data_IF_337721820280
#
_entry.id   IF_337721820280
#
_cell.length_a   1.000
_cell.length_b   1.000
_cell.length_c   1.000
_cell.angle_alpha   90.00
_cell.angle_beta   90.00
_cell.angle_gamma   90.00
#
_symmetry.space_group_name_H-M   'P 1'
#
loop_
_entity.id
_entity.type
_entity.pdbx_description
1 polymer ?
#
# COMPACT_ATOMS: atom_id res chain seq x y z
N UNK A 1 7.96 -27.68 -9.51
CA UNK A 1 7.06 -26.99 -10.35
C UNK A 1 5.65 -26.27 -9.09
N UNK A 2 6.09 -26.55 -7.58
CA UNK A 2 5.65 -25.89 -6.79
C UNK A 2 5.31 -24.57 -6.56
N UNK A 3 6.30 -23.54 -6.99
CA UNK A 3 6.33 -21.91 -7.24
C UNK A 3 5.86 -21.51 -8.73
N UNK A 4 4.88 -21.91 -9.31
CA UNK A 4 4.38 -21.39 -10.32
C UNK A 4 3.04 -20.66 -10.75
N UNK A 5 2.48 -19.71 -11.15
CA UNK A 5 1.59 -19.19 -11.28
C UNK A 5 0.49 -20.57 -12.12
N UNK A 6 1.40 -21.28 -12.83
CA UNK A 6 0.65 -22.18 -13.41
C UNK A 6 -0.11 -23.47 -12.79
N UNK A 7 0.68 -23.75 -11.16
CA UNK A 7 -0.41 -24.52 -10.21
C UNK A 7 -1.13 -24.28 -9.93
N UNK A 8 -1.72 -22.53 -9.75
CA UNK A 8 -2.47 -22.56 -8.99
C UNK A 8 -3.75 -22.31 -9.55
N UNK A 9 -3.89 -22.87 -11.16
CA UNK A 9 -5.72 -22.60 -11.14
C UNK A 9 -5.98 -21.46 -12.09
N UNK A 10 -5.30 -20.67 -12.42
CA UNK A 10 -5.06 -19.54 -13.05
C UNK A 10 -5.95 -19.62 -14.53
N UNK A 11 -6.95 -18.83 -14.75
CA UNK A 11 -7.63 -18.50 -16.30
C UNK A 11 -6.16 -18.49 -17.10
N UNK A 12 -6.56 -18.85 -18.15
CA UNK A 12 -5.21 -18.88 -19.29
C UNK A 12 -4.66 -17.37 -19.84
N UNK A 13 -5.77 -16.94 -20.08
CA UNK A 13 -5.88 -15.24 -20.16
C UNK A 13 -4.92 -14.60 -19.06
N UNK A 14 -5.39 -14.81 -17.85
CA UNK A 14 -4.70 -14.29 -16.77
C UNK A 14 -3.23 -14.10 -16.64
N UNK A 15 -2.91 -15.63 -17.36
CA UNK A 15 -1.42 -16.26 -16.98
C UNK A 15 -0.71 -15.44 -18.06
N UNK A 16 -1.26 -15.11 -19.18
CA UNK A 16 -0.61 -14.62 -20.38
C UNK A 16 -0.41 -12.77 -20.13
N UNK A 17 -1.64 -12.41 -19.15
CA UNK A 17 -1.33 -11.41 -18.53
C UNK A 17 -0.56 -10.83 -18.14
N UNK A 18 0.04 -12.09 -17.23
CA UNK A 18 1.18 -12.02 -15.72
C UNK A 18 2.59 -11.97 -16.39
N UNK A 19 2.57 -13.21 -17.40
CA UNK A 19 4.32 -13.26 -18.29
C UNK A 19 4.26 -12.01 -19.02
N UNK A 20 3.47 -10.88 -19.56
CA UNK A 20 3.44 -9.81 -20.15
C UNK A 20 3.89 -8.35 -19.38
N UNK A 21 3.81 -8.47 -17.89
CA UNK A 21 4.49 -7.59 -16.81
C UNK A 21 5.58 -8.92 -16.29
N UNK A 22 6.27 -9.58 -17.16
CA UNK A 22 7.43 -10.43 -16.80
C UNK A 22 6.98 -10.76 -14.87
N UNK A 23 5.88 -11.32 -14.90
CA UNK A 23 5.57 -12.07 -13.56
C UNK A 23 5.67 -13.10 -13.69
N UNK A 24 6.73 -14.10 -13.63
CA UNK A 24 6.57 -15.32 -13.72
C UNK A 24 6.36 -16.12 -12.45
N UNK A 25 7.07 -15.89 -11.27
CA UNK A 25 7.00 -16.06 -10.62
C UNK A 25 5.60 -15.45 -9.33
N UNK A 26 4.79 -16.22 -8.29
CA UNK A 26 3.97 -15.54 -7.61
C UNK A 26 5.21 -15.39 -6.15
N UNK A 27 4.57 -14.10 -5.43
CA UNK A 27 5.40 -14.29 -4.19
C UNK A 27 4.75 -15.21 -3.02
N UNK A 28 4.93 -15.16 -2.16
CA UNK A 28 5.18 -16.21 -1.01
C UNK A 28 3.23 -15.84 -0.49
N UNK A 29 3.27 -14.91 -0.42
CA UNK A 29 1.72 -14.41 -0.29
C UNK A 29 1.03 -14.82 -1.01
N UNK A 30 0.89 -14.78 -2.46
CA UNK A 30 0.27 -15.00 -3.76
C UNK A 30 0.41 -16.36 -3.73
N UNK A 31 1.22 -17.33 -3.71
CA UNK A 31 1.04 -18.73 -3.61
C UNK A 31 0.33 -19.13 -2.44
N UNK A 32 0.13 -18.32 -1.52
CA UNK A 32 -0.69 -18.75 0.06
C UNK A 32 -2.46 -18.62 -0.63
N UNK A 33 -2.60 -17.16 -1.08
CA UNK A 33 -3.89 -16.88 -0.86
C UNK A 33 -4.48 -16.89 -2.17
N UNK A 34 -3.81 -17.01 -3.46
CA UNK A 34 -4.66 -17.03 -4.61
C UNK A 34 -5.44 -18.40 -4.66
N UNK A 35 -4.99 -19.19 -4.24
CA UNK A 35 -5.51 -20.67 -4.32
C UNK A 35 -6.75 -20.34 -3.55
N UNK A 36 -6.99 -19.91 -2.42
CA UNK A 36 -8.17 -19.88 -1.74
C UNK A 36 -9.14 -19.18 -2.41
N UNK A 37 -8.60 -18.11 -2.74
CA UNK A 37 -9.42 -16.89 -3.82
C UNK A 37 -10.35 -17.97 -4.72
N UNK A 38 -9.33 -18.72 -5.84
CA UNK A 38 -9.71 -19.35 -6.78
C UNK A 38 -10.83 -19.79 -6.67
N UNK A 39 -10.72 -20.75 -5.42
CA UNK A 39 -11.56 -21.48 -5.04
C UNK A 39 -12.86 -20.82 -4.11
N UNK A 40 -13.24 -19.23 -4.36
CA UNK A 40 -14.33 -18.54 -3.64
C UNK A 40 -14.15 -18.31 -2.34
N UNK A 41 -13.18 -18.89 -1.59
CA UNK A 41 -13.16 -18.70 -0.09
C UNK A 41 -12.82 -17.19 0.06
N UNK A 42 -13.68 -17.03 1.28
CA UNK A 42 -13.73 -15.36 1.73
C UNK A 42 -12.10 -15.07 2.65
N UNK A 43 -11.68 -14.28 2.68
CA UNK A 43 -10.03 -15.04 3.35
C UNK A 43 -9.97 -13.11 3.80
N UNK A 44 -9.17 -13.33 4.89
CA UNK A 44 -8.60 -11.36 5.39
C UNK A 44 -7.02 -12.03 5.11
N UNK A 45 -6.32 -11.68 4.36
CA UNK A 45 -4.72 -11.81 4.29
C UNK A 45 -3.76 -10.26 5.05
N UNK A 46 -3.01 -10.84 5.97
CA UNK A 46 -2.32 -10.23 6.35
C UNK A 46 -1.14 -10.49 5.52
N UNK A 47 -0.06 -8.99 5.67
CA UNK A 47 1.41 -9.57 5.22
C UNK A 47 1.97 -7.94 4.92
N UNK A 48 3.29 -7.73 4.78
CA UNK A 48 3.86 -6.62 4.70
C UNK A 48 4.22 -5.34 3.76
N UNK A 49 3.46 -4.42 3.85
CA UNK A 49 3.83 -3.35 2.63
C UNK A 49 4.98 -4.28 1.08
N UNK A 50 4.38 -4.12 0.03
CA UNK A 50 5.62 -4.61 -0.81
C UNK A 50 5.15 -6.03 -1.46
N UNK A 51 4.82 -6.62 -0.49
CA UNK A 51 5.05 -8.26 -0.93
C UNK A 51 4.07 -8.74 -1.89
N UNK A 52 3.20 -7.98 -2.70
CA UNK A 52 2.30 -7.87 -3.85
C UNK A 52 1.20 -8.32 -4.12
N UNK A 53 0.78 -7.83 -2.35
CA UNK A 53 -1.01 -8.05 -2.09
C UNK A 53 -1.97 -6.88 -2.92
N UNK A 54 -1.36 -6.29 -4.30
CA UNK A 54 -2.09 -5.26 -4.55
C UNK A 54 -2.24 -5.84 -6.07
N UNK A 55 -0.83 -6.50 -6.79
CA UNK A 55 -1.00 -7.62 -7.83
C UNK A 55 -1.42 -8.65 -7.03
N UNK A 56 -1.75 -9.14 -6.14
CA UNK A 56 -2.71 -10.70 -5.97
C UNK A 56 -4.25 -9.91 -6.17
N UNK A 57 -4.16 -9.11 -6.05
CA UNK A 57 -5.97 -8.39 -6.15
C UNK A 57 -6.06 -8.12 -7.36
N UNK A 58 -5.07 -7.80 -8.43
CA UNK A 58 -5.74 -7.70 -9.33
C UNK A 58 -5.65 -8.48 -10.17
N UNK A 59 -5.05 -9.74 -9.88
CA UNK A 59 -5.01 -10.99 -10.27
C UNK A 59 -6.52 -11.83 -10.33
N UNK A 60 -6.80 -11.68 -8.45
CA UNK A 60 -7.89 -12.22 -8.04
C UNK A 60 -9.32 -11.81 -9.28
N UNK A 61 -9.09 -9.76 -9.41
CA UNK A 61 -10.49 -9.72 -10.07
C UNK A 61 -10.34 -10.44 -11.56
N UNK A 62 -8.75 -10.52 -12.07
CA UNK A 62 -9.61 -10.76 -13.30
C UNK A 62 -9.18 -12.77 -13.57
N UNK A 63 -9.69 -13.00 -12.72
CA UNK A 63 -9.63 -14.77 -12.48
C UNK A 63 -11.41 -14.48 -12.09
N UNK A 64 -12.06 -13.82 -11.16
CA UNK A 64 -13.35 -14.03 -11.31
C UNK A 64 -14.39 -13.10 -11.87
N UNK A 65 -13.89 -12.20 -12.53
CA UNK A 65 -15.03 -11.21 -13.66
C UNK A 65 -14.67 -12.15 -14.84
N UNK A 66 -16.51 -12.41 -15.29
CA UNK A 66 -16.82 -13.10 -16.74
C UNK A 66 -16.93 -11.86 -17.43
N UNK A 67 -15.68 -11.56 -18.63
CA UNK A 67 -16.00 -10.55 -19.08
C UNK A 67 -16.82 -10.90 -20.61
N UNK A 68 -17.71 -11.82 -20.42
CA UNK A 68 -18.74 -11.92 -21.66
C UNK A 68 -20.31 -10.96 -21.02
N UNK A 69 -19.80 -10.84 -19.96
CA UNK A 69 -20.91 -10.02 -18.93
C UNK A 69 -20.63 -8.73 -18.88
N UNK A 70 -22.16 -7.71 -19.71
CA UNK A 70 -21.52 -6.25 -19.43
C UNK A 70 -22.38 -5.39 -18.16
N UNK A 71 -21.63 -6.20 -16.92
CA UNK A 71 -22.26 -5.49 -15.78
C UNK A 71 -21.31 -5.51 -14.55
N UNK A 72 -21.60 -5.05 -13.40
CA UNK A 72 -20.54 -4.46 -12.40
C UNK A 72 -20.74 -6.21 -11.71
N UNK A 73 -19.32 -6.14 -11.52
CA UNK A 73 -19.09 -8.00 -10.54
C UNK A 73 -18.35 -7.57 -9.85
N UNK A 74 -17.46 -6.99 -9.80
CA UNK A 74 -16.20 -7.05 -8.75
C UNK A 74 -16.10 -5.25 -8.57
N UNK A 75 -15.79 -4.56 -7.14
CA UNK A 75 -15.68 -3.47 -6.21
C UNK A 75 -14.66 -3.69 -5.29
N UNK A 76 -13.82 -2.78 -5.88
CA UNK A 76 -12.55 -2.79 -5.10
C UNK A 76 -12.56 -1.16 -4.39
N UNK A 77 -12.45 -1.20 -3.04
CA UNK A 77 -12.17 -0.13 -2.46
C UNK A 77 -10.86 0.14 -1.20
N UNK A 78 -10.11 1.21 -1.79
CA UNK A 78 -9.02 1.67 -1.35
C UNK A 78 -9.15 2.93 -0.29
N UNK A 79 -8.12 3.20 0.43
CA UNK A 79 -8.47 4.20 1.19
C UNK A 79 -8.24 5.55 0.98
N UNK A 80 -7.52 5.68 -0.50
CA UNK A 80 -7.00 6.27 -1.41
C UNK A 80 -7.22 6.84 -2.49
N UNK A 81 -7.57 7.80 -3.21
CA UNK A 81 -8.32 7.83 -4.78
C UNK A 81 -6.63 7.29 -5.57
N UNK A 82 -6.05 7.77 -5.07
CA UNK A 82 -4.04 7.24 -6.23
C UNK A 82 -3.85 5.22 -5.90
N UNK A 83 -4.62 4.88 -4.86
CA UNK A 83 -4.60 3.43 -4.84
C UNK A 83 -5.48 3.27 -5.18
N UNK A 84 -6.71 3.93 -5.40
CA UNK A 84 -8.01 2.90 -6.34
C UNK A 84 -7.59 2.84 -7.75
N UNK A 85 -6.87 4.24 -8.60
CA UNK A 85 -6.40 4.26 -9.57
C UNK A 85 -5.27 3.21 -10.08
N UNK A 86 -3.98 3.14 -9.22
CA UNK A 86 -3.11 2.11 -9.20
C UNK A 86 -3.65 0.72 -9.44
N UNK A 87 -4.45 0.14 -8.23
CA UNK A 87 -5.05 -1.15 -8.43
C UNK A 87 -5.90 -0.98 -9.54
N UNK A 88 -6.80 -0.13 -10.23
CA UNK A 88 -7.29 -0.30 -11.72
C UNK A 88 -6.68 -0.21 -12.74
N UNK A 89 -5.32 0.55 -12.75
CA UNK A 89 -4.42 0.42 -14.25
C UNK A 89 -4.11 -0.90 -13.78
N UNK A 90 -4.02 -1.56 -12.83
CA UNK A 90 -3.10 -2.82 -12.38
C UNK A 90 -4.27 -4.27 -13.05
N UNK A 91 -5.27 -4.11 -12.39
CA UNK A 91 -6.44 -4.88 -12.88
C UNK A 91 -6.47 -4.65 -14.38
N UNK A 92 -6.27 -3.77 -15.36
CA UNK A 92 -6.55 -3.37 -16.66
C UNK A 92 -5.33 -4.06 -17.39
N UNK A 93 -4.28 -3.84 -16.74
CA UNK A 93 -2.68 -4.42 -17.56
C UNK A 93 -2.88 -6.09 -17.45
N UNK A 94 -3.28 -6.83 -16.44
CA UNK A 94 -3.32 -7.84 -16.61
C UNK A 94 -4.76 -8.50 -17.18
N UNK A 95 -5.46 -7.48 -17.24
CA UNK A 95 -6.40 -8.10 -18.00
C UNK A 95 -6.53 -7.63 -19.19
N UNK A 96 -5.27 -6.78 -20.44
CA UNK A 96 -5.20 -6.51 -21.29
C UNK A 96 -5.18 -7.56 -22.27
N UNK A 97 -5.39 -8.81 -22.10
CA UNK A 97 -5.52 -9.84 -22.79
C UNK A 97 -7.29 -10.04 -22.99
N UNK A 98 -7.80 -9.62 -22.29
CA UNK A 98 -9.03 -9.64 -22.50
C UNK A 98 -10.32 -8.47 -22.95
N UNK A 99 -10.64 -8.82 -24.19
CA UNK A 99 -11.01 -7.50 -25.26
C UNK A 99 -11.74 -6.95 -24.33
N UNK A 100 -12.77 -7.34 -23.69
CA UNK A 100 -13.94 -6.48 -22.61
C UNK A 100 -13.72 -6.26 -21.25
N UNK A 101 -12.71 -6.71 -20.87
CA UNK A 101 -12.77 -6.06 -19.46
C UNK A 101 -12.24 -4.65 -19.16
N UNK A 102 -13.66 -3.90 -19.07
CA UNK A 102 -13.81 -2.65 -18.33
C UNK A 102 -13.52 -2.23 -16.80
N UNK A 103 -12.83 -1.55 -16.65
CA UNK A 103 -12.42 -0.94 -14.72
C UNK A 103 -12.53 0.50 -14.76
N UNK A 104 -13.41 0.93 -14.22
CA UNK A 104 -13.76 2.59 -13.78
C UNK A 104 -13.46 2.54 -12.42
N UNK A 105 -12.52 3.75 -12.29
CA UNK A 105 -12.55 4.43 -11.70
C UNK A 105 -13.69 5.28 -10.93
N UNK A 106 -13.74 5.43 -9.67
CA UNK A 106 -15.04 5.95 -8.77
C UNK A 106 -14.63 7.41 -8.23
N UNK A 107 -14.90 8.34 -8.88
CA UNK A 107 -13.81 9.74 -8.52
C UNK A 107 -15.15 10.74 -8.71
N UNK A 108 -14.68 11.83 -8.04
CA UNK A 108 -16.09 13.11 -7.87
C UNK A 108 -17.06 13.41 -9.03
N UNK A 109 -16.43 13.49 -10.20
CA UNK A 109 -17.23 13.85 -11.85
C UNK A 109 -17.16 12.80 -12.32
N UNK A 110 -16.98 11.63 -12.13
CA UNK A 110 -17.08 10.07 -13.11
C UNK A 110 -18.25 9.91 -12.95
N UNK A 111 -18.98 9.87 -14.68
CA UNK A 111 -20.43 9.57 -15.21
C UNK A 111 -19.90 7.52 -15.88
N UNK A 112 -20.32 6.95 -14.21
CA UNK A 112 -20.28 5.72 -14.51
C UNK A 112 -21.53 5.26 -15.62
N UNK A 113 -21.30 4.28 -16.74
CA UNK A 113 -22.22 3.81 -17.54
C UNK A 113 -22.86 2.77 -17.12
N UNK A 114 -22.14 1.97 -16.00
CA UNK A 114 -23.54 1.09 -15.71
C UNK A 114 -23.14 -0.29 -16.24
N UNK A 115 -22.16 -0.29 -17.33
CA UNK A 115 -21.62 -1.70 -18.42
C UNK A 115 -20.29 -2.31 -17.51
N UNK A 116 -19.25 -1.36 -17.24
CA UNK A 116 -18.43 -1.51 -16.32
C UNK A 116 -18.60 -3.21 -15.46
N UNK A 117 -17.40 -3.70 -15.75
CA UNK A 117 -17.57 -5.01 -14.73
C UNK A 117 -16.94 -4.82 -13.53
N UNK A 118 -15.99 -3.92 -13.23
CA UNK A 118 -15.29 -3.75 -12.16
C UNK A 118 -15.31 -1.95 -12.27
N UNK A 119 -15.94 -1.88 -10.49
CA UNK A 119 -15.20 -0.83 -10.32
C UNK A 119 -14.73 -0.70 -9.38
N UNK A 120 -13.51 0.36 -8.67
CA UNK A 120 -12.32 0.89 -7.97
C UNK A 120 -12.41 2.26 -7.75
N UNK A 121 -12.19 2.24 -5.94
CA UNK A 121 -12.70 3.63 -5.40
C UNK A 121 -12.48 3.63 -4.11
N UNK A 122 -12.63 5.14 -3.48
CA UNK A 122 -12.46 4.98 -2.22
C UNK A 122 -14.17 4.81 -1.38
N UNK A 123 -14.32 4.17 -0.16
CA UNK A 123 -15.39 3.82 0.11
C UNK A 123 -16.32 4.82 0.04
N UNK A 124 -16.41 6.31 0.53
CA UNK A 124 -17.74 7.20 0.24
C UNK A 124 -17.78 7.31 -1.17
N UNK A 125 -17.15 7.33 -2.28
CA UNK A 125 -17.23 7.54 -3.87
C UNK A 125 -18.12 5.95 -4.61
N UNK A 126 -17.59 5.08 -3.74
CA UNK A 126 -18.20 4.08 -4.16
C UNK A 126 -19.42 3.81 -3.67
N UNK A 127 -20.03 4.31 -2.10
CA UNK A 127 -20.97 3.81 -1.51
C UNK A 127 -22.05 4.72 -2.47
N UNK A 128 -22.20 6.36 -2.91
CA UNK A 128 -22.90 7.17 -3.29
C UNK A 128 -23.16 6.37 -4.55
N UNK A 129 -22.00 5.84 -5.41
CA UNK A 129 -22.38 5.60 -6.33
C UNK A 129 -23.35 4.08 -6.45
N UNK A 130 -23.18 3.05 -5.27
CA UNK A 130 -23.84 1.73 -5.23
C UNK A 130 -25.68 1.90 -4.62
N UNK A 131 -25.49 3.07 -3.91
CA UNK A 131 -26.45 3.62 -3.04
C UNK A 131 -27.79 4.10 -3.94
N UNK A 132 -27.43 4.17 -5.33
CA UNK A 132 -28.65 4.55 -6.35
C UNK A 132 -28.61 3.91 -7.17
N UNK A 133 -28.05 2.47 -7.19
CA UNK A 133 -28.47 1.66 -7.92
C UNK A 133 -29.32 0.17 -7.09
N UNK A 134 -30.12 0.08 -8.55
CA UNK A 134 -31.58 -1.13 -8.11
C UNK A 134 -30.73 -1.94 -7.46
N UNK A 135 -31.45 -3.30 -6.32
CA UNK A 135 -31.11 -4.74 -5.86
C UNK A 135 -30.75 -5.22 -7.07
N UNK A 136 -31.79 -5.65 -8.30
CA UNK A 136 -31.52 -6.38 -9.13
C UNK A 136 -29.95 -5.93 -9.98
N UNK A 137 -29.16 -5.10 -10.02
CA UNK A 137 -27.93 -4.71 -10.24
C UNK A 137 -26.75 -4.87 -8.95
N UNK A 138 -27.59 -4.64 -7.82
CA UNK A 138 -26.52 -5.10 -6.87
C UNK A 138 -26.21 -7.09 -6.48
N UNK A 139 -27.11 -7.70 -6.66
CA UNK A 139 -27.11 -8.93 -6.65
C UNK A 139 -26.02 -9.65 -7.88
N UNK A 140 -25.68 -8.73 -8.62
CA UNK A 140 -25.08 -9.47 -9.75
C UNK A 140 -23.23 -9.02 -9.25
N UNK A 141 -22.89 -8.47 -8.08
CA UNK A 141 -21.64 -8.49 -7.60
C UNK A 141 -21.37 -9.84 -6.63
N UNK A 142 -20.27 -10.33 -7.60
CA UNK A 142 -19.41 -11.20 -7.40
C UNK A 142 -18.40 -11.60 -6.10
N UNK A 143 -17.73 -10.29 -5.72
CA UNK A 143 -16.67 -10.14 -5.15
C UNK A 143 -16.55 -8.07 -4.81
N UNK A 144 -16.15 -8.47 -3.15
CA UNK A 144 -15.64 -6.99 -2.62
C UNK A 144 -14.73 -7.32 -2.49
N UNK A 145 -13.43 -6.58 -2.30
CA UNK A 145 -12.19 -6.33 -2.78
C UNK A 145 -11.67 -5.41 -1.67
N UNK A 146 -11.24 -5.26 -0.38
CA UNK A 146 -10.66 -3.93 0.46
C UNK A 146 -9.24 -4.06 1.13
N UNK A 147 -8.46 -3.18 0.19
CA UNK A 147 -7.22 -3.02 0.37
C UNK A 147 -7.04 -2.24 1.51
N UNK A 148 -5.82 -2.27 2.23
CA UNK A 148 -5.10 -1.32 3.24
C UNK A 148 -6.54 -1.19 4.28
N UNK A 149 -7.34 -2.03 4.78
CA UNK A 149 -8.28 -1.95 6.00
C UNK A 149 -7.95 -1.41 7.28
N UNK A 150 -6.59 -1.46 7.57
CA UNK A 150 -5.99 -1.33 8.93
C UNK A 150 -6.11 0.71 8.73
N UNK A 151 -5.51 0.94 7.59
CA UNK A 151 -5.55 2.45 6.80
C UNK A 151 -7.47 3.14 6.83
N UNK A 152 -8.17 2.20 6.39
CA UNK A 152 -9.45 2.58 6.26
C UNK A 152 -9.69 2.41 7.95
N UNK A 153 -9.71 1.76 8.71
CA UNK A 153 -9.64 2.40 10.29
C UNK A 153 -9.15 3.42 10.96
N UNK A 154 -7.71 3.24 10.74
CA UNK A 154 -7.35 4.44 10.82
C UNK A 154 -8.25 6.22 10.61
N UNK A 155 -8.58 6.37 9.23
CA UNK A 155 -9.14 7.51 8.55
C UNK A 155 -10.41 7.48 8.88
N UNK A 156 -11.25 6.35 9.39
CA UNK A 156 -13.01 6.48 10.20
C UNK A 156 -13.09 6.10 8.71
N UNK A 157 -13.17 5.13 8.03
CA UNK A 157 -13.87 4.76 7.01
C UNK A 157 -14.85 3.63 6.93
N UNK A 158 -14.46 3.34 7.80
CA UNK A 158 -14.94 2.02 8.09
C UNK A 158 -16.91 1.33 8.65
N UNK A 159 -17.03 3.05 8.72
CA UNK A 159 -18.88 2.93 8.93
C UNK A 159 -19.46 2.84 7.34
N UNK A 160 -18.32 3.22 6.28
CA UNK A 160 -18.92 3.31 5.20
C UNK A 160 -18.58 1.89 4.09
N UNK A 161 -17.25 1.50 4.87
CA UNK A 161 -17.16 -0.27 4.43
C UNK A 161 -18.63 -0.90 5.06
N UNK A 162 -19.17 -0.84 6.24
CA UNK A 162 -19.80 -1.21 6.48
C UNK A 162 -21.27 -1.54 6.04
N UNK A 163 -21.50 -0.10 5.23
CA UNK A 163 -22.64 0.01 4.78
C UNK A 163 -22.58 -0.35 3.32
N UNK A 164 -21.63 -0.32 2.24
CA UNK A 164 -20.83 -1.40 0.80
C UNK A 164 -21.30 -2.74 1.30
N UNK A 165 -20.59 -3.21 2.58
CA UNK A 165 -20.83 -4.53 2.21
C UNK A 165 -22.22 -5.17 2.46
N UNK A 166 -23.25 -4.20 3.55
CA UNK A 166 -24.17 -4.66 3.61
C UNK A 166 -25.62 -4.30 2.33
N UNK A 167 -24.70 -4.09 1.14
CA UNK A 167 -25.44 -3.82 -0.39
C UNK A 167 -24.97 -4.77 -0.92
N UNK A 168 -24.23 -5.87 -0.57
CA UNK A 168 -23.44 -6.85 -0.92
C UNK A 168 -24.59 -8.07 -1.23
N UNK A 169 -24.69 -8.92 -2.31
CA UNK A 169 -25.21 -10.27 -1.92
C UNK A 169 -24.88 -11.11 -0.56
N UNK A 170 -25.67 -12.20 -0.38
CA UNK A 170 -25.27 -12.99 0.06
C UNK A 170 -24.05 -14.23 -0.02
N UNK A 171 -24.15 -14.22 -1.56
CA UNK A 171 -23.11 -15.30 -2.15
C UNK A 171 -21.85 -14.34 -2.74
N UNK A 172 -21.40 -13.57 -2.22
CA UNK A 172 -20.35 -11.92 -2.40
C UNK A 172 -19.46 -12.53 -1.60
N UNK A 173 -17.80 -12.50 -2.62
CA UNK A 173 -16.51 -13.39 -2.00
C UNK A 173 -16.11 -12.07 -1.10
N UNK A 174 -15.71 -11.94 0.02
CA UNK A 174 -14.81 -10.91 0.29
C UNK A 174 -13.39 -10.93 0.33
N UNK A 175 -12.65 -10.31 0.18
CA UNK A 175 -11.26 -10.68 -0.01
C UNK A 175 -10.92 -9.19 0.74
N UNK A 176 -9.93 -9.32 2.03
CA UNK A 176 -9.67 -7.87 2.56
C UNK A 176 -8.15 -8.02 2.83
N UNK A 177 -7.23 -7.18 2.57
CA UNK A 177 -5.61 -7.12 2.57
C UNK A 177 -5.30 -5.95 3.60
N UNK A 178 -4.65 -6.26 4.36
CA UNK A 178 -3.70 -5.24 5.24
C UNK A 178 -2.24 -5.62 5.70
N UNK A 179 -1.59 -4.97 6.38
CA UNK A 179 -0.22 -4.43 6.68
C UNK A 179 -0.33 -5.55 7.82
N UNK A 180 -1.72 -4.86 8.89
CA UNK A 180 -1.44 -4.82 10.26
C UNK A 180 -2.60 -5.57 10.73
N UNK A 181 -3.77 -6.42 10.05
CA UNK A 181 -4.69 -7.34 10.22
C UNK A 181 -5.26 -7.78 11.86
N UNK A 182 -4.25 -7.94 12.64
CA UNK A 182 -3.58 -8.60 13.41
C UNK A 182 -3.92 -7.01 14.83
N UNK A 183 -3.49 -6.32 13.91
CA UNK A 183 -4.11 -5.45 15.23
C UNK A 183 -5.69 -4.90 15.65
N UNK A 184 -6.09 -5.12 14.13
CA UNK A 184 -7.92 -4.56 14.14
C UNK A 184 -8.60 -5.47 14.89
N UNK A 185 -8.09 -6.79 15.19
CA UNK A 185 -8.45 -8.50 15.75
C UNK A 185 -9.26 -9.00 14.61
N UNK A 186 -9.08 -10.49 14.70
CA UNK A 186 -10.19 -11.48 14.14
C UNK A 186 -11.69 -11.34 13.95
N UNK A 187 -12.10 -10.74 15.36
CA UNK A 187 -13.47 -10.93 15.78
C UNK A 187 -14.01 -9.25 15.36
N UNK A 188 -13.20 -8.43 14.90
CA UNK A 188 -13.38 -6.77 14.42
C UNK A 188 -13.90 -7.24 12.98
N UNK A 189 -12.80 -7.93 12.65
CA UNK A 189 -13.19 -8.08 10.71
C UNK A 189 -13.95 -8.99 10.43
N UNK A 190 -13.99 -10.28 11.21
CA UNK A 190 -15.02 -11.40 11.33
C UNK A 190 -16.42 -10.45 11.59
N UNK A 191 -16.62 -9.58 12.47
CA UNK A 191 -18.16 -8.96 12.95
C UNK A 191 -17.94 -8.01 11.71
N UNK A 192 -17.10 -7.02 11.26
CA UNK A 192 -17.37 -6.74 10.09
C UNK A 192 -18.07 -7.14 8.68
N UNK A 193 -17.76 -8.14 8.53
CA UNK A 193 -17.85 -8.61 7.22
C UNK A 193 -19.26 -9.92 7.77
N UNK A 194 -19.32 -9.97 8.82
CA UNK A 194 -20.64 -10.47 8.89
C UNK A 194 -20.96 -12.20 8.87
N UNK A 195 -19.60 -12.83 8.68
CA UNK A 195 -19.04 -14.16 8.36
C UNK A 195 -18.23 -14.59 8.86
N UNK A 196 -17.92 -16.26 9.03
CA UNK A 196 -16.52 -16.33 8.92
C UNK A 196 -15.56 -16.40 7.90
N UNK A 197 -14.85 -15.82 7.94
CA UNK A 197 -13.65 -15.74 6.96
C UNK A 197 -11.97 -16.49 7.18
N UNK A 198 -11.52 -16.88 6.89
CA UNK A 198 -9.68 -17.52 6.63
C UNK A 198 -9.22 -16.51 6.87
N UNK A 199 -8.45 -16.39 8.13
CA UNK A 199 -6.97 -15.33 8.24
C UNK A 199 -5.59 -16.30 7.69
N UNK A 200 -4.90 -15.52 6.47
CA UNK A 200 -3.86 -15.60 6.17
C UNK A 200 -2.89 -14.99 6.73
N UNK A 201 -2.05 -15.14 7.75
CA UNK A 201 -1.06 -14.20 7.93
C UNK A 201 0.15 -15.01 7.51
N UNK A 202 0.97 -14.73 6.46
CA UNK A 202 2.45 -14.75 5.94
C UNK A 202 3.03 -14.09 6.63
N UNK A 203 2.86 -13.27 7.06
CA UNK A 203 4.03 -12.37 8.11
C UNK A 203 4.04 -12.99 9.46
N UNK A 204 3.56 -14.25 9.77
CA UNK A 204 4.00 -15.50 10.64
C UNK A 204 5.50 -15.72 10.75
N UNK A 205 5.93 -15.49 11.66
CA UNK A 205 7.71 -15.84 12.06
C UNK A 205 8.72 -14.60 12.82
N UNK A 206 9.97 -16.01 13.30
CA UNK A 206 11.04 -14.96 13.30
C UNK A 206 11.63 -13.67 12.42
N UNK A 207 11.40 -13.66 11.13
CA UNK A 207 11.60 -13.20 9.88
C UNK A 207 10.23 -12.26 9.48
N UNK A 208 9.24 -11.36 10.24
CA UNK A 208 8.13 -10.57 9.96
C UNK A 208 8.73 -9.28 9.16
N UNK A 209 9.63 -8.76 9.36
CA UNK A 209 10.75 -7.85 9.20
C UNK A 209 11.61 -8.72 7.61
N UNK A 210 11.23 -8.17 6.36
CA UNK A 210 12.08 -9.02 5.59
C UNK A 210 13.64 -8.71 6.12
N UNK A 211 14.58 -10.15 5.57
CA UNK A 211 16.03 -10.12 6.08
C UNK A 211 16.93 -8.93 5.68
N UNK A 212 16.07 -8.05 4.48
CA UNK A 212 17.28 -7.27 4.30
C UNK A 212 16.64 -6.01 4.34
N UNK A 213 15.66 -5.56 5.46
CA UNK A 213 15.31 -4.16 5.85
C UNK A 213 16.02 -3.73 7.37
N UNK A 214 16.89 -3.34 7.05
CA UNK A 214 17.84 -2.90 8.32
C UNK A 214 16.87 -1.20 8.95
N UNK A 215 16.73 -1.84 9.99
CA UNK A 215 16.19 -0.44 10.72
C UNK A 215 16.93 0.36 11.97
N UNK A 216 17.20 1.44 11.94
CA UNK A 216 17.72 2.27 12.65
C UNK A 216 17.03 3.75 13.49
N UNK A 217 17.79 3.95 14.70
CA UNK A 217 17.76 5.48 14.77
C UNK A 217 18.38 6.14 15.62
N UNK A 218 18.53 7.46 15.42
CA UNK A 218 19.12 8.29 15.70
C UNK A 218 18.43 9.31 16.76
N UNK A 219 19.68 8.97 18.44
CA UNK A 219 18.85 10.36 19.14
C UNK A 219 19.13 11.73 18.91
N UNK A 220 18.57 12.25 18.71
CA UNK A 220 18.83 13.70 19.00
C UNK A 220 18.23 14.79 19.74
N UNK A 221 19.41 15.62 20.59
CA UNK A 221 19.07 16.08 22.29
C UNK A 221 17.66 17.30 22.25
N UNK A 222 17.54 17.46 20.23
CA UNK A 222 16.60 18.72 20.24
C UNK A 222 15.53 18.72 18.85
N UNK A 223 14.31 19.05 18.55
CA UNK A 223 13.83 18.91 17.40
C UNK A 223 14.89 20.22 16.22
N UNK A 224 15.64 20.49 16.57
CA UNK A 224 16.47 21.78 15.62
C UNK A 224 17.95 21.10 14.88
N UNK A 225 18.26 20.16 16.05
CA UNK A 225 19.61 19.14 15.25
C UNK A 225 18.52 18.20 14.59
N UNK A 226 17.51 17.64 14.12
CA UNK A 226 17.13 16.77 13.24
C UNK A 226 17.73 17.37 11.36
N UNK A 227 17.33 18.18 11.20
CA UNK A 227 17.58 18.76 9.82
C UNK A 227 19.40 18.41 9.61
N UNK A 228 20.00 19.14 10.80
CA UNK A 228 21.77 18.55 10.67
C UNK A 228 22.39 17.00 10.85
N UNK A 229 21.17 15.97 11.29
CA UNK A 229 21.01 14.82 11.37
C UNK A 229 21.06 14.07 10.28
N UNK A 230 19.80 14.73 9.30
CA UNK A 230 19.76 14.52 7.62
C UNK A 230 20.64 15.04 7.01
N UNK A 231 21.71 15.77 7.33
CA UNK A 231 22.53 16.05 6.68
C UNK A 231 23.67 15.32 6.55
N UNK A 232 24.10 14.91 7.72
CA UNK A 232 24.58 13.81 7.97
C UNK A 232 25.00 12.71 7.43
N UNK A 233 23.68 11.93 7.47
CA UNK A 233 23.37 10.94 6.36
C UNK A 233 23.44 11.03 5.32
N UNK A 234 22.79 12.40 4.93
CA UNK A 234 23.09 12.49 3.26
C UNK A 234 25.18 12.92 2.97
N UNK A 235 25.39 13.26 3.50
CA UNK A 235 27.52 13.36 3.38
C UNK A 235 27.69 11.99 3.48
N UNK A 236 27.51 11.04 4.97
CA UNK A 236 28.35 9.67 5.23
C UNK A 236 27.41 8.66 3.99
N UNK A 237 26.25 8.83 3.39
CA UNK A 237 25.50 7.56 2.65
C UNK A 237 25.64 8.01 1.27
N UNK A 238 26.26 9.15 0.88
CA UNK A 238 26.40 9.61 -0.45
C UNK A 238 25.28 8.88 -1.88
N UNK A 239 24.24 9.75 -1.65
CA UNK A 239 22.78 9.48 -2.12
C UNK A 239 23.49 9.48 -3.76
N UNK A 240 23.70 8.09 -4.08
CA UNK A 240 23.24 7.53 -5.79
C UNK A 240 22.37 7.00 -5.83
N UNK A 241 21.16 6.88 -4.57
CA UNK A 241 20.12 5.99 -4.82
C UNK A 241 19.11 6.82 -4.31
N UNK A 242 17.70 6.60 -4.27
CA UNK A 242 16.53 7.52 -3.94
C UNK A 242 15.96 7.58 -2.14
N UNK A 243 15.61 8.34 -1.72
CA UNK A 243 15.25 8.49 -0.67
C UNK A 243 13.41 8.89 -0.53
N UNK A 244 13.03 8.50 0.69
CA UNK A 244 11.58 9.15 0.91
C UNK A 244 12.20 9.62 2.53
N UNK A 245 11.41 11.29 2.76
CA UNK A 245 11.85 11.54 4.10
C UNK A 245 10.41 11.79 4.86
N UNK A 246 9.73 10.80 6.14
CA UNK A 246 8.40 11.51 6.17
C UNK A 246 8.44 12.64 7.05
N UNK A 247 7.77 13.40 7.12
CA UNK A 247 7.61 14.74 8.24
C UNK A 247 5.55 14.07 8.46
N UNK A 248 5.43 14.81 9.90
CA UNK A 248 3.70 14.12 10.55
C UNK A 248 2.93 15.44 9.95
N UNK A 249 3.45 16.68 9.52
CA UNK A 249 2.36 17.87 8.78
C UNK A 249 2.92 18.59 7.81
N UNK A 250 1.82 18.97 6.94
CA UNK A 250 2.13 19.64 5.34
C UNK A 250 3.25 20.85 6.14
N UNK A 251 2.96 21.83 7.07
CA UNK A 251 4.11 22.64 7.17
C UNK A 251 5.58 22.08 7.34
N UNK A 252 5.56 21.13 7.77
CA UNK A 252 6.92 21.23 8.27
C UNK A 252 7.48 20.13 6.85
N UNK A 253 6.74 19.50 6.40
CA UNK A 253 7.12 18.57 5.03
C UNK A 253 7.63 20.14 4.21
N UNK A 254 7.28 20.79 3.85
CA UNK A 254 7.57 21.99 3.03
C UNK A 254 8.50 22.41 3.56
N UNK A 255 8.59 22.99 4.55
CA UNK A 255 10.11 23.70 5.36
C UNK A 255 11.38 22.79 5.44
N UNK A 256 10.97 21.62 5.62
CA UNK A 256 12.29 20.13 5.27
C UNK A 256 12.60 20.32 3.97
N UNK A 257 11.87 20.63 2.81
CA UNK A 257 11.94 20.14 1.29
C UNK A 257 12.45 21.33 0.76
N UNK A 258 12.67 22.69 0.90
CA UNK A 258 13.21 23.81 1.18
C UNK A 258 14.64 24.25 0.98
N UNK A 259 14.58 23.84 2.86
CA UNK A 259 16.04 23.60 3.57
C UNK A 259 16.94 22.47 2.75
N UNK A 260 16.72 21.37 1.86
CA UNK A 260 17.03 20.42 1.45
C UNK A 260 17.38 21.35 0.09
N UNK A 261 16.89 22.06 -1.01
CA UNK A 261 16.77 22.40 -1.74
C UNK A 261 18.17 23.26 -1.96
N UNK A 262 18.27 24.62 -0.38
CA UNK A 262 18.65 25.57 -0.71
C UNK A 262 20.46 24.74 -0.44
N UNK A 263 20.69 23.37 -0.13
CA UNK A 263 21.69 22.70 0.48
C UNK A 263 22.11 22.14 -0.96
N UNK A 264 21.13 22.30 -2.04
CA UNK A 264 21.86 21.76 -3.53
C UNK A 264 21.09 20.21 -3.72
N UNK A 265 20.28 19.70 -2.77
CA UNK A 265 19.94 18.61 -3.34
C UNK A 265 18.82 18.95 -3.90
N UNK A 266 18.41 17.84 -5.05
CA UNK A 266 17.02 17.87 -6.06
C UNK A 266 16.27 17.09 -5.42
N UNK A 267 15.49 17.87 -4.34
CA UNK A 267 14.02 16.98 -3.57
C UNK A 267 13.02 18.07 -4.53
N UNK A 268 11.60 17.02 -4.45
CA UNK A 268 10.21 17.22 -4.45
C UNK A 268 9.71 17.06 -2.96
N UNK A 269 8.69 17.83 -2.87
CA UNK A 269 7.69 17.43 -2.07
C UNK A 269 6.42 17.40 -2.06
N UNK A 270 5.66 16.42 -1.14
CA UNK A 270 4.34 16.13 -1.44
C UNK A 270 3.53 15.49 -0.19
N UNK A 271 2.49 16.64 0.03
CA UNK A 271 1.39 16.41 1.04
C UNK A 271 -0.07 16.95 1.05
N UNK A 272 -0.81 16.35 1.59
CA UNK A 272 -2.75 16.24 1.63
C UNK A 272 -3.23 18.21 0.93
N UNK A 273 -2.38 18.55 1.54
CA UNK A 273 -3.14 19.92 0.79
C UNK A 273 -2.51 20.72 -0.53
N UNK A 274 -1.67 19.63 -1.23
CA UNK A 274 -1.06 20.25 -2.31
C UNK A 274 -2.27 19.88 -3.70
N UNK A 275 -2.17 20.41 -4.64
CA UNK A 275 -3.47 20.18 -6.00
C UNK A 275 -2.58 19.41 -6.40
N UNK A 276 -3.66 18.26 -7.02
CA UNK A 276 -3.92 16.77 -7.37
C UNK A 276 -2.53 16.74 -8.86
N UNK A 277 -2.38 17.85 -9.74
CA UNK A 277 -1.71 18.02 -10.61
C UNK A 277 -0.05 18.39 -10.10
N UNK A 278 -0.08 19.53 -8.97
CA UNK A 278 0.98 19.28 -8.40
C UNK A 278 2.17 17.71 -7.64
N UNK A 279 1.11 17.12 -7.02
CA UNK A 279 1.89 15.67 -6.93
C UNK A 279 1.61 14.81 -7.48
N UNK A 280 1.27 14.85 -8.55
CA UNK A 280 1.33 14.09 -9.98
C UNK A 280 3.04 14.30 -10.80
N UNK A 281 3.36 15.56 -10.89
CA UNK A 281 4.24 16.50 -11.47
C UNK A 281 5.91 15.70 -10.41
N UNK A 282 5.38 16.18 -9.18
CA UNK A 282 6.58 15.71 -7.74
C UNK A 282 6.74 14.17 -8.11
N UNK A 283 5.83 13.26 -8.25
CA UNK A 283 5.93 12.03 -8.26
C UNK A 283 6.76 11.91 -9.74
N UNK A 284 6.07 12.33 -10.75
CA UNK A 284 7.22 12.10 -11.85
C UNK A 284 8.10 12.07 -12.19
N UNK A 285 8.33 13.45 -11.52
CA UNK A 285 10.37 14.36 -11.24
C UNK A 285 11.05 13.03 -10.17
N UNK A 286 10.07 12.10 -9.55
CA UNK A 286 10.77 11.50 -8.14
C UNK A 286 11.07 9.73 -9.14
N UNK A 287 10.00 9.76 -9.90
CA UNK A 287 10.46 8.85 -10.77
C UNK A 287 10.88 8.53 -12.12
N UNK A 288 11.32 9.37 -12.46
CA UNK A 288 12.68 10.20 -13.46
C UNK A 288 13.69 10.17 -12.79
N UNK A 289 13.72 9.86 -11.67
CA UNK A 289 15.54 10.15 -11.21
C UNK A 289 15.70 11.30 -11.06
N UNK A 290 15.21 11.94 -11.47
CA UNK A 290 15.45 14.17 -11.53
C UNK A 290 15.04 14.45 -10.17
N UNK A 291 14.65 13.57 -9.05
CA UNK A 291 14.66 13.86 -8.04
C UNK A 291 15.20 12.99 -7.17
N UNK A 292 16.20 12.83 -6.30
CA UNK A 292 16.90 12.18 -5.23
C UNK A 292 16.26 11.98 -3.95
N UNK A 293 15.52 13.08 -3.87
CA UNK A 293 14.71 12.91 -2.53
C UNK A 293 13.53 13.06 -2.39
N UNK A 294 12.29 12.41 -1.78
CA UNK A 294 10.80 12.97 -1.47
C UNK A 294 10.45 13.23 -0.45
N UNK A 295 10.65 14.17 0.11
CA UNK A 295 9.73 14.73 1.34
C UNK A 295 8.55 14.26 1.35
N UNK A 296 7.48 13.55 1.64
CA UNK A 296 6.42 13.27 2.16
C UNK A 296 5.46 13.43 3.67
N UNK A 297 4.29 13.60 3.73
CA UNK A 297 3.20 13.44 4.50
C UNK A 297 2.56 11.75 4.36
N UNK A 298 2.36 11.07 5.41
CA UNK A 298 1.33 10.18 4.93
C UNK A 298 0.29 9.93 4.12
N UNK A 299 -0.54 11.25 4.84
CA UNK A 299 -1.70 11.02 3.66
C UNK A 299 -1.16 11.36 2.04
N UNK A 300 -0.24 11.89 1.68
CA UNK A 300 0.40 11.84 0.37
C UNK A 300 0.60 10.39 -0.16
N UNK A 301 1.91 10.05 0.65
CA UNK A 301 2.48 8.80 0.46
C UNK A 301 1.82 7.52 0.18
N UNK A 302 0.19 7.57 1.17
CA UNK A 302 -0.49 5.97 0.61
C UNK A 302 -0.80 6.41 -0.42
N UNK A 303 -1.05 4.64 -1.01
CA UNK A 303 -1.67 4.63 -2.40
C UNK A 303 -0.54 5.15 -3.71
N UNK A 304 0.34 6.25 -3.19
CA UNK A 304 1.41 6.48 -4.03
C UNK A 304 1.78 5.44 -5.04
N UNK A 305 2.14 5.05 -6.33
CA UNK A 305 3.31 4.39 -7.02
C UNK A 305 4.08 4.94 -6.79
N UNK A 306 5.13 5.09 -5.55
CA UNK A 306 6.39 5.37 -5.59
C UNK A 306 7.52 4.17 -5.48
N UNK A 307 8.56 4.32 -6.61
CA UNK A 307 9.25 3.33 -6.82
C UNK A 307 9.85 2.95 -5.50
N UNK A 308 10.21 1.45 -5.02
CA UNK A 308 11.13 0.53 -4.38
C UNK A 308 12.34 1.50 -4.19
N UNK A 309 12.73 2.80 -2.64
CA UNK A 309 14.14 3.24 -2.38
C UNK A 309 14.49 2.39 -1.59
N UNK A 310 15.99 3.07 -1.85
CA UNK A 310 17.09 2.17 -0.95
C UNK A 310 16.81 2.97 0.83
N UNK A 311 16.42 4.35 0.69
CA UNK A 311 16.31 4.80 2.36
C UNK A 311 15.33 5.66 2.22
N UNK A 312 14.94 4.90 3.50
CA UNK A 312 13.35 5.69 4.66
C UNK A 312 13.97 6.67 5.39
N UNK A 313 13.47 7.90 6.32
CA UNK A 313 14.00 8.39 7.16
C UNK A 313 12.71 9.15 7.75
N UNK A 314 12.42 8.88 8.44
CA UNK A 314 11.25 9.49 9.75
C UNK A 314 11.80 10.15 10.29
N UNK A 315 11.92 11.92 9.73
CA UNK A 315 12.15 13.02 10.49
C UNK A 315 11.30 13.33 11.83
N UNK A 316 9.80 12.76 11.64
CA UNK A 316 9.09 13.10 12.70
C UNK A 316 8.74 11.37 13.11
N UNK A 317 8.78 11.06 14.28
CA UNK A 317 8.57 9.75 14.96
C UNK A 317 7.31 9.66 14.32
N UNK A 318 6.56 8.20 13.72
CA UNK A 318 5.31 7.93 13.37
C UNK A 318 4.68 7.58 14.58
N UNK A 319 3.22 8.22 14.76
CA UNK A 319 2.50 8.18 15.98
C UNK A 319 1.39 7.09 16.30
N UNK A 320 1.39 5.69 15.31
CA UNK A 320 1.20 4.61 14.79
C UNK A 320 1.50 3.25 14.09
N UNK A 321 1.42 2.17 15.14
CA UNK A 321 2.01 1.31 14.37
C UNK A 321 2.38 0.72 12.68
N UNK A 322 0.84 1.22 12.69
CA UNK A 322 0.68 1.04 11.15
C UNK A 322 1.54 2.21 10.11
N UNK A 323 1.42 3.17 10.72
CA UNK A 323 2.12 4.13 9.55
C UNK A 323 3.49 4.00 9.76
N UNK A 324 3.84 3.39 11.10
CA UNK A 324 5.65 3.28 10.88
C UNK A 324 5.68 2.05 9.56
N UNK A 325 4.91 1.09 10.01
CA UNK A 325 4.99 -0.19 8.46
C UNK A 325 4.97 0.36 7.37
N UNK A 326 4.16 1.46 7.00
CA UNK A 326 3.72 1.78 5.84
C UNK A 326 4.90 2.67 5.44
N UNK A 327 5.60 3.22 6.24
CA UNK A 327 6.59 4.53 6.07
C UNK A 327 7.73 3.36 5.52
N UNK A 328 7.92 2.86 6.30
CA UNK A 328 9.21 1.61 6.48
C UNK A 328 9.40 0.54 4.98
N UNK A 329 8.10 0.55 4.50
CA UNK A 329 7.88 -0.25 3.83
C UNK A 329 7.67 0.03 2.17
N UNK A 330 8.28 1.19 1.95
CA UNK A 330 8.64 2.01 1.00
C UNK A 330 10.07 1.89 0.62
N UNK A 331 11.03 0.93 1.48
CA UNK A 331 12.50 0.10 1.04
C UNK A 331 12.29 -0.97 1.59
N UNK A 332 13.40 -1.45 0.60
CA UNK A 332 13.40 -2.75 0.69
C UNK A 332 12.71 -4.26 0.30
N UNK A 333 11.83 -3.52 -1.70
CA UNK A 333 11.07 -4.25 -1.77
C UNK A 333 12.04 -5.13 -2.88
N UNK A 334 10.88 -6.17 -3.60
CA UNK A 334 11.41 -6.96 -4.83
C UNK A 334 12.92 -7.57 -4.94
N UNK A 335 13.24 -7.92 -3.43
CA UNK A 335 14.51 -8.14 -2.86
C UNK A 335 15.86 -7.67 -2.96
N UNK A 336 15.31 -5.89 -3.07
CA UNK A 336 16.82 -5.49 -2.10
C UNK A 336 17.09 -4.97 -1.23
N UNK A 337 17.88 -4.45 -0.73
CA UNK A 337 18.43 -4.05 0.58
C UNK A 337 17.80 -2.82 0.92
N UNK A 338 17.28 -2.44 1.94
CA UNK A 338 16.34 -1.21 2.47
C UNK A 338 17.10 -0.69 3.53
N UNK A 339 17.15 0.70 3.93
CA UNK A 339 17.55 1.01 5.23
C UNK A 339 16.17 2.32 5.86
N UNK A 340 16.12 1.57 7.28
CA UNK A 340 14.91 2.92 7.90
C UNK A 340 16.08 3.80 8.65
N UNK A 341 15.63 4.75 8.79
CA UNK A 341 16.32 6.01 10.15
C UNK A 341 15.24 6.10 10.80
N UNK A 342 14.87 6.59 11.90
CA UNK A 342 14.31 7.29 12.78
C UNK A 342 14.69 8.11 13.96
N UNK A 343 14.87 9.87 13.30
CA UNK A 343 15.08 10.42 14.01
C UNK A 343 14.11 10.86 15.53
N UNK A 344 15.05 10.72 16.51
CA UNK A 344 14.32 10.38 18.17
C UNK A 344 14.52 11.80 18.73
N UNK A 345 13.39 12.87 19.18
CA UNK A 345 14.06 13.32 20.26
C UNK A 345 13.68 12.78 21.71
N UNK A 346 13.98 13.39 23.16
CA UNK A 346 13.82 12.68 24.13
C UNK A 346 12.23 12.38 24.41
N UNK A 347 11.22 13.49 24.02
CA UNK A 347 9.91 12.98 23.82
C UNK A 347 9.69 11.77 23.19
N UNK A 348 10.40 11.18 22.34
CA UNK A 348 9.38 10.79 21.06
C UNK A 348 9.83 9.24 21.52
N UNK A 349 10.95 8.89 22.68
CA UNK A 349 11.46 7.61 23.26
C UNK A 349 10.55 6.66 23.14
N UNK A 350 10.13 6.83 24.86
CA UNK A 350 8.75 6.16 25.31
C UNK A 350 7.89 5.19 24.17
N UNK A 351 7.40 5.97 23.27
CA UNK A 351 6.55 6.31 22.17
C UNK A 351 6.66 5.11 21.13
N UNK A 352 8.37 5.44 20.87
CA UNK A 352 8.77 4.70 19.45
C UNK A 352 9.25 3.21 20.45
N UNK A 353 9.84 3.01 21.67
CA UNK A 353 9.67 1.88 22.06
C UNK A 353 8.12 0.85 22.18
N UNK A 354 6.97 1.80 22.86
CA UNK A 354 5.91 1.29 22.83
C UNK A 354 5.78 0.75 21.31
N UNK A 355 6.15 1.24 20.61
CA UNK A 355 5.58 1.25 18.80
C UNK A 355 6.72 0.10 18.44
N UNK A 356 7.97 -0.27 18.87
CA UNK A 356 8.35 -1.13 18.00
C UNK A 356 8.08 -2.23 19.01
N UNK A 357 8.46 -2.45 19.96
CA UNK A 357 7.64 -3.64 21.19
C UNK A 357 6.38 -4.02 20.51
N UNK A 358 5.27 -3.11 20.23
CA UNK A 358 4.19 -3.49 19.74
C UNK A 358 4.12 -4.73 18.14
N UNK A 359 4.83 -4.21 17.62
CA UNK A 359 5.48 -4.38 16.52
C UNK A 359 6.20 -5.99 16.45
N UNK A 360 7.00 -6.28 17.37
CA UNK A 360 8.42 -7.62 17.29
C UNK A 360 9.21 -6.74 17.26
N UNK A 361 9.62 -5.97 16.24
CA UNK A 361 10.76 -5.41 15.76
C UNK A 361 11.61 -4.93 16.81
N UNK A 362 12.90 -5.00 15.86
CA UNK A 362 14.41 -4.57 16.45
C UNK A 362 15.43 -3.26 15.80
N UNK A 363 15.02 -2.29 16.32
CA UNK A 363 15.35 -0.83 15.90
C UNK A 363 16.63 -0.67 16.23
N UNK A 364 17.80 -0.82 15.99
CA UNK A 364 19.31 -0.55 16.85
C UNK A 364 19.58 1.20 16.63
N UNK A 365 20.40 1.50 17.29
CA UNK A 365 21.01 2.82 17.55
C UNK A 365 22.03 2.62 16.40
N UNK A 366 21.96 3.59 15.14
CA UNK A 366 23.02 3.87 13.97
C UNK A 366 24.38 3.67 14.06
N UNK A 367 24.83 2.83 13.70
CA UNK A 367 26.31 2.67 14.22
C UNK A 367 26.91 3.82 13.43
N UNK A 368 27.83 4.59 13.92
CA UNK A 368 29.11 5.87 13.85
C UNK A 368 29.73 5.60 12.56
N UNK A 369 30.17 3.83 12.45
CA UNK A 369 31.49 3.72 11.65
C UNK A 369 30.68 2.67 10.88
N UNK A 370 29.88 2.04 10.54
CA UNK A 370 29.35 0.93 9.46
C UNK A 370 27.97 0.89 8.96
N UNK A 371 27.89 1.67 7.92
CA UNK A 371 26.72 1.43 7.26
C UNK A 371 27.33 1.32 5.82
N UNK A 372 27.46 0.02 5.19
CA UNK A 372 27.77 -0.24 3.69
C UNK A 372 26.16 -0.61 3.41
N UNK A 373 25.53 0.55 2.84
CA UNK A 373 24.09 0.84 2.13
C UNK A 373 24.95 0.41 0.76
N UNK A 374 24.99 -1.04 0.79
CA UNK A 374 25.69 -1.70 -0.50
C UNK A 374 24.28 -1.34 -1.57
N UNK A 375 24.47 -0.33 -2.26
CA UNK A 375 22.86 0.05 -3.72
C UNK A 375 23.43 -1.39 -4.51
N UNK A 376 22.67 -2.67 -4.77
CA UNK A 376 22.63 -2.91 -5.91
C UNK A 376 21.50 -2.94 -6.51
#
# INVERSE_FOLDING_TARGET
>A
MENSFWGIGLHPNVQRGLLLRSLIEPSSIQSIALPAIVRGESIVVQDLSGSGKTTMLAIAVNQIVDTSKGFLQAVLLSPTRELAQQTASLVTEIGSKYVSLTCAVCHGSSRLKGTEQVWSGTPGRVLAQLSIQRASFLKRIRVLIIDEVDEMVSAGLIGQVSRIRQLMPPECQFVVVSATASMIGEDSLSSLLKREVRFINAARGENFWHSRLQQYFIEVSAEKWKLDAVFDIFTRFLLQSQCIIFANECPKAEWLAKKLVIRGFPVQCIHGAMLQRKRDDALRKFRSGDAKILVATDVASRGLDVPSVAMVINFDCPLKPNTYVHRIGRCGRFGRNGVAISLLIDDDRDDFRRLTRRLRTQVKPLPADQLEINPV
#
